data_IF_767178812994
#
_entry.id   IF_767178812994
#
_cell.length_a   1.000
_cell.length_b   1.000
_cell.length_c   1.000
_cell.angle_alpha   90.00
_cell.angle_beta   90.00
_cell.angle_gamma   90.00
#
_symmetry.space_group_name_H-M   'P 1'
#
loop_
_entity.id
_entity.type
_entity.pdbx_description
1 polymer ?
#
# COMPACT_ATOMS: atom_id res chain seq x y z
N UNK A 1 0.90 -6.33 1.63
CA UNK A 1 -0.44 -6.04 0.83
C UNK A 1 0.14 -5.59 -0.21
N UNK A 2 -0.96 -5.99 -1.38
CA UNK A 2 -0.64 -5.83 -2.81
C UNK A 2 -1.75 -4.34 -3.16
N UNK A 3 -1.29 -3.82 -4.32
CA UNK A 3 -1.47 -2.72 -4.84
C UNK A 3 -1.27 -2.74 -6.46
N UNK A 4 -2.47 -2.26 -7.07
CA UNK A 4 -2.55 -2.48 -9.00
C UNK A 4 -3.42 -1.43 -8.84
N UNK A 5 -2.56 -0.28 -9.68
CA UNK A 5 -2.99 0.65 -10.78
C UNK A 5 -3.95 -0.25 -11.53
N UNK A 6 -5.02 1.21 -12.20
CA UNK A 6 -5.76 0.29 -13.63
C UNK A 6 -4.72 1.12 -14.93
N UNK A 7 -4.04 0.19 -14.95
CA UNK A 7 -2.63 0.35 -15.99
C UNK A 7 -3.06 0.10 -17.43
N UNK A 8 -4.48 0.25 -17.82
CA UNK A 8 -5.12 0.61 -19.51
C UNK A 8 -5.44 2.29 -19.00
N UNK A 9 -5.48 2.73 -17.93
CA UNK A 9 -5.65 4.15 -17.79
C UNK A 9 -4.17 4.80 -17.28
N UNK A 10 -2.86 3.96 -17.27
CA UNK A 10 -1.99 4.66 -16.70
C UNK A 10 -1.31 4.26 -15.84
N UNK A 11 0.13 4.55 -15.89
CA UNK A 11 0.71 4.98 -14.41
C UNK A 11 0.93 6.32 -13.91
N UNK A 12 -0.24 6.63 -13.04
CA UNK A 12 0.26 7.79 -12.44
C UNK A 12 0.89 7.95 -10.83
N UNK A 13 0.85 7.10 -9.44
CA UNK A 13 1.12 7.37 -8.48
C UNK A 13 2.32 7.18 -8.59
N UNK A 14 3.04 8.79 -8.00
CA UNK A 14 4.41 8.39 -8.04
C UNK A 14 5.17 8.32 -6.36
N UNK A 15 4.13 8.70 -5.47
CA UNK A 15 4.61 8.70 -4.15
C UNK A 15 3.53 8.39 -3.49
N UNK A 16 3.72 7.64 -2.14
CA UNK A 16 2.92 6.80 -1.62
C UNK A 16 3.61 6.27 0.05
N UNK A 17 2.37 6.40 0.99
CA UNK A 17 2.62 5.71 2.23
C UNK A 17 1.47 4.52 2.68
N UNK A 18 1.79 4.04 3.61
CA UNK A 18 1.18 3.15 4.37
C UNK A 18 0.97 3.24 5.95
N UNK A 19 -0.07 3.80 6.50
CA UNK A 19 -0.08 4.29 7.80
C UNK A 19 -1.48 3.47 8.39
N UNK A 20 -0.96 3.55 9.96
CA UNK A 20 -1.83 2.61 10.68
C UNK A 20 -1.78 3.96 11.82
N UNK A 21 -3.24 3.82 12.66
CA UNK A 21 -3.48 4.26 13.38
C UNK A 21 -2.45 4.60 14.91
N UNK A 22 -2.28 5.62 15.36
CA UNK A 22 -0.66 5.79 16.57
C UNK A 22 -1.63 6.82 17.80
N UNK A 23 -0.83 6.99 18.84
CA UNK A 23 -1.40 7.87 19.61
C UNK A 23 -1.28 9.25 18.98
N UNK A 24 -2.71 10.03 18.87
CA UNK A 24 -2.34 11.24 18.36
C UNK A 24 -2.41 11.40 16.11
N UNK A 25 -2.93 9.81 15.97
CA UNK A 25 -3.48 10.52 14.66
C UNK A 25 -3.09 8.64 13.67
N UNK A 26 -1.43 9.17 13.09
CA UNK A 26 -1.26 8.02 11.94
C UNK A 26 0.01 7.97 11.89
N UNK A 27 0.67 6.62 11.80
CA UNK A 27 1.85 6.30 11.85
C UNK A 27 2.40 5.71 10.92
N UNK A 28 3.20 5.89 9.67
CA UNK A 28 4.38 5.17 8.40
C UNK A 28 4.84 4.32 9.11
N UNK A 29 3.86 3.01 8.31
CA UNK A 29 4.60 2.00 8.09
C UNK A 29 5.40 1.06 7.02
N UNK A 30 5.13 2.05 5.93
CA UNK A 30 5.94 2.06 4.79
C UNK A 30 5.30 3.12 3.83
N UNK A 31 6.48 3.29 2.77
CA UNK A 31 6.76 4.20 1.96
C UNK A 31 7.53 3.70 0.56
N UNK A 32 6.92 4.14 -0.43
CA UNK A 32 7.11 3.57 -1.89
C UNK A 32 7.00 4.77 -2.69
N UNK A 33 7.44 4.88 -3.78
CA UNK A 33 6.88 5.48 -5.18
C UNK A 33 6.58 5.21 -5.97
N UNK A 34 6.46 4.56 -7.17
CA UNK A 34 5.21 3.74 -7.98
C UNK A 34 4.60 2.57 -7.65
N UNK A 35 3.79 2.32 -8.38
CA UNK A 35 2.83 1.35 -8.23
C UNK A 35 2.44 0.33 -9.51
N UNK A 36 1.99 1.32 -10.41
CA UNK A 36 2.06 0.44 -11.64
C UNK A 36 1.31 -0.86 -11.73
N UNK A 37 1.46 -2.01 -12.76
CA UNK A 37 0.60 -3.18 -12.66
C UNK A 37 0.36 -3.66 -11.37
N UNK A 38 1.75 -3.58 -10.65
CA UNK A 38 1.44 -4.49 -9.41
C UNK A 38 2.29 -3.74 -8.17
N UNK A 39 2.37 -3.61 -7.30
CA UNK A 39 2.83 -3.48 -5.68
C UNK A 39 2.84 -4.18 -4.70
N UNK A 40 3.68 -5.24 -4.63
CA UNK A 40 3.96 -6.02 -3.00
C UNK A 40 4.71 -5.54 -2.05
N UNK A 41 3.88 -4.49 -0.85
CA UNK A 41 4.15 -3.62 0.21
C UNK A 41 4.97 -4.94 1.19
N UNK A 42 5.94 -5.18 1.77
CA UNK A 42 6.57 -5.79 2.43
C UNK A 42 7.11 -5.45 3.87
N UNK A 43 6.25 -5.21 5.09
CA UNK A 43 6.39 -4.51 5.97
C UNK A 43 6.20 -5.52 7.60
N UNK A 44 6.82 -4.97 8.72
CA UNK A 44 6.96 -5.79 9.73
C UNK A 44 5.10 -5.92 10.13
N UNK A 45 4.78 -7.33 10.58
CA UNK A 45 3.27 -7.75 11.11
C UNK A 45 3.18 -6.74 11.99
N UNK A 46 2.14 -6.28 11.63
CA UNK A 46 1.40 -5.53 12.53
C UNK A 46 0.12 -5.71 13.18
N UNK A 47 -0.52 -5.35 14.21
CA UNK A 47 -2.21 -5.52 14.76
C UNK A 47 -2.57 -3.90 14.86
N UNK A 48 -3.65 -4.17 13.84
CA UNK A 48 -4.63 -2.83 13.59
C UNK A 48 -6.09 -3.41 13.31
N UNK A 49 -6.99 -2.70 12.79
CA UNK A 49 -8.16 -2.97 12.75
C UNK A 49 -8.38 -1.82 11.06
N UNK A 50 -7.34 -0.38 10.88
CA UNK A 50 -7.14 0.34 10.47
C UNK A 50 -6.05 0.28 9.51
N UNK A 51 -5.87 0.01 7.82
CA UNK A 51 -4.57 0.64 7.42
C UNK A 51 -5.11 1.79 6.73
N UNK A 52 -4.24 3.15 6.60
CA UNK A 52 -4.45 4.33 5.45
C UNK A 52 -3.41 3.86 4.59
N UNK A 53 -3.69 3.22 2.75
CA UNK A 53 -3.36 3.86 1.84
C UNK A 53 -3.52 5.63 1.77
N UNK A 54 -2.56 6.13 1.40
CA UNK A 54 -2.77 7.40 1.01
C UNK A 54 -1.66 7.91 -0.31
N UNK A 55 -2.12 8.18 -1.37
CA UNK A 55 -0.99 8.80 -1.86
C UNK A 55 -0.99 9.98 -1.94
N UNK A 56 0.66 10.50 -1.98
CA UNK A 56 1.08 12.00 -1.91
C UNK A 56 1.39 12.21 -2.65
N UNK A 57 2.14 11.95 -3.85
CA UNK A 57 2.51 12.11 -5.63
C UNK A 57 1.88 11.47 -6.30
N UNK A 58 0.91 11.46 -7.52
CA UNK A 58 0.44 11.63 -8.73
C UNK A 58 0.80 12.34 -9.93
N UNK A 59 0.68 11.80 -10.83
CA UNK A 59 0.34 12.28 -12.50
C UNK A 59 -1.42 11.98 -12.72
N UNK A 60 -1.74 13.51 -12.18
CA UNK A 60 -3.43 13.42 -12.42
C UNK A 60 -4.00 12.58 -11.73
N UNK A 61 -5.24 12.03 -12.22
CA UNK A 61 -5.84 11.19 -11.34
C UNK A 61 -5.53 9.72 -11.52
N UNK A 62 -5.60 9.43 -10.27
CA UNK A 62 -5.40 7.76 -9.84
C UNK A 62 -6.63 6.60 -10.14
N UNK A 63 -6.36 5.66 -10.87
CA UNK A 63 -7.30 4.46 -10.35
C UNK A 63 -6.88 3.81 -10.21
N UNK A 64 -7.47 2.45 -9.07
CA UNK A 64 -6.59 1.26 -8.63
C UNK A 64 -7.89 -0.07 -8.98
N UNK A 65 -7.36 -0.78 -9.46
CA UNK A 65 -8.12 -2.16 -9.58
C UNK A 65 -8.02 -3.15 -8.29
N UNK A 66 -7.33 -2.85 -7.73
CA UNK A 66 -7.22 -4.16 -6.72
C UNK A 66 -6.23 -3.53 -5.74
N UNK A 67 -6.56 -3.56 -4.07
CA UNK A 67 -5.67 -3.38 -2.89
C UNK A 67 -6.32 -4.51 -2.19
N UNK A 68 -5.13 -6.05 -2.16
CA UNK A 68 -5.24 -6.89 -1.43
C UNK A 68 -4.31 -6.81 0.56
N UNK A 69 -4.96 -7.10 1.42
CA UNK A 69 -4.06 -7.28 2.31
C UNK A 69 -4.16 -8.76 3.10
N UNK A 70 -3.10 -9.55 3.11
CA UNK A 70 -2.33 -10.72 3.34
C UNK A 70 -1.70 -10.85 4.84
N UNK A 71 -1.79 -11.71 5.59
CA UNK A 71 -0.94 -12.30 6.55
C UNK A 71 0.14 -13.22 5.76
N UNK A 72 1.25 -13.04 5.73
CA UNK A 72 2.38 -13.88 5.27
C UNK A 72 3.24 -14.54 6.81
N UNK A 73 3.06 -15.64 7.44
CA UNK A 73 3.54 -16.40 8.07
C UNK A 73 4.78 -16.86 7.64
N UNK A 74 6.07 -16.42 8.13
CA UNK A 74 6.86 -17.20 7.96
C UNK A 74 7.15 -18.60 8.55
N UNK A 75 6.90 -18.53 9.23
CA UNK A 75 6.98 -19.79 10.50
C UNK A 75 5.91 -20.54 9.63
N UNK A 76 5.25 -20.83 8.79
CA UNK A 76 4.46 -21.74 8.17
C UNK A 76 5.15 -22.77 7.26
N UNK A 77 6.07 -23.78 8.36
CA UNK A 77 6.18 -25.36 7.54
C UNK A 77 5.42 -25.60 6.42
N UNK A 78 5.80 -25.79 5.21
CA UNK A 78 5.12 -26.47 3.93
C UNK A 78 5.47 -28.11 4.01
#
# INVERSE_FOLDING_TARGET
>A
MTIKETIELGQHIEEFCLEIPAAGGFQEIYRAATVGYQRICRFPTVHTQVLRFRVLKARGKTSLTEIGIYYDDKHRNL
#
